data_IF_787388936997
#
_entry.id   IF_787388936997
#
_cell.length_a   1.000
_cell.length_b   1.000
_cell.length_c   1.000
_cell.angle_alpha   90.00
_cell.angle_beta   90.00
_cell.angle_gamma   90.00
#
_symmetry.space_group_name_H-M   'P 1'
#
loop_
_entity.id
_entity.type
_entity.pdbx_description
1 polymer ?
#
# COMPACT_ATOMS: atom_id res chain seq x y z
N UNK A 1 -3.50 -1.86 0.06
CA UNK A 1 -2.83 -1.68 0.91
C UNK A 1 -2.56 -0.03 1.00
N UNK A 2 -2.24 0.49 2.41
CA UNK A 2 -1.65 1.72 2.49
C UNK A 2 -0.60 1.82 3.04
N UNK A 3 0.56 2.20 2.63
CA UNK A 3 2.28 2.08 2.87
C UNK A 3 2.35 3.14 3.02
N UNK A 4 3.79 3.36 4.37
CA UNK A 4 4.65 4.51 4.03
C UNK A 4 4.97 4.65 2.50
N UNK A 5 5.58 5.96 2.07
CA UNK A 5 6.57 6.01 1.18
C UNK A 5 7.82 5.10 0.95
N UNK A 6 8.29 5.26 2.14
CA UNK A 6 9.84 5.06 2.32
C UNK A 6 10.17 3.21 2.53
N UNK A 7 8.50 2.90 2.33
CA UNK A 7 8.01 1.20 1.91
C UNK A 7 7.99 0.72 1.37
N UNK A 8 7.54 1.63 0.35
CA UNK A 8 7.16 0.74 -1.06
C UNK A 8 8.21 -0.08 -1.77
N UNK A 9 9.48 0.10 -1.66
CA UNK A 9 10.70 -0.44 -2.55
C UNK A 9 10.31 -1.74 -1.95
N UNK A 10 10.27 -2.00 -0.13
CA UNK A 10 10.21 -3.06 0.24
C UNK A 10 9.07 -4.26 -0.26
N UNK A 11 7.91 -3.76 -0.01
CA UNK A 11 6.92 -4.12 -0.14
C UNK A 11 6.90 -4.69 -1.66
N UNK A 12 7.06 -4.00 -2.73
CA UNK A 12 6.85 -4.35 -3.99
C UNK A 12 7.71 -5.29 -4.36
N UNK A 13 8.88 -5.58 -3.88
CA UNK A 13 9.95 -6.18 -3.63
C UNK A 13 9.56 -7.68 -3.34
N UNK A 14 8.53 -7.85 -2.26
CA UNK A 14 7.53 -9.03 -1.97
C UNK A 14 6.63 -9.69 -2.66
N UNK A 15 5.82 -8.18 -3.44
CA UNK A 15 5.33 -8.88 -4.18
C UNK A 15 5.57 -9.47 -5.60
N UNK A 16 6.53 -8.96 -6.18
CA UNK A 16 7.76 -9.73 -7.04
C UNK A 16 7.73 -11.08 -6.70
N UNK A 17 8.35 -11.12 -5.90
CA UNK A 17 8.98 -12.78 -5.50
C UNK A 17 7.91 -13.36 -5.34
N UNK A 18 6.70 -13.08 -5.00
CA UNK A 18 5.36 -14.34 -5.15
C UNK A 18 4.82 -13.92 -6.58
N UNK A 19 5.62 -13.15 -7.54
CA UNK A 19 5.29 -13.13 -9.06
C UNK A 19 3.36 -12.90 -9.02
N UNK A 20 3.30 -11.75 -8.65
CA UNK A 20 1.88 -11.23 -8.92
C UNK A 20 1.80 -10.75 -10.58
N UNK A 21 0.97 -10.65 -10.97
CA UNK A 21 0.36 -10.36 -12.35
C UNK A 21 1.12 -8.49 -12.56
N UNK A 22 0.28 -7.60 -11.84
CA UNK A 22 0.19 -6.59 -12.12
C UNK A 22 0.32 -5.64 -10.17
N UNK A 23 1.10 -4.48 -10.24
CA UNK A 23 0.88 -3.92 -9.31
C UNK A 23 0.42 -2.24 -9.51
N UNK A 24 -0.55 -1.61 -8.62
CA UNK A 24 -1.00 -0.17 -8.97
C UNK A 24 -0.55 0.63 -7.62
N UNK A 25 -0.38 1.33 -8.16
CA UNK A 25 0.15 2.52 -6.98
C UNK A 25 -0.81 3.60 -7.15
N UNK A 26 -0.36 4.61 -6.00
CA UNK A 26 -1.14 5.97 -6.18
C UNK A 26 -0.61 6.67 -4.71
N UNK A 27 -0.91 8.22 -5.19
CA UNK A 27 -0.64 8.61 -3.58
C UNK A 27 -2.11 9.01 -2.65
N UNK A 28 -2.05 9.04 -1.63
CA UNK A 28 -3.52 9.41 -0.93
C UNK A 28 -3.27 9.91 0.34
N UNK A 29 -3.74 11.15 0.62
CA UNK A 29 -3.39 11.99 2.18
C UNK A 29 -5.07 11.43 2.82
N UNK A 30 -4.41 10.83 4.17
CA UNK A 30 -5.10 9.92 5.28
C UNK A 30 -5.23 11.00 6.67
N UNK A 31 -6.06 10.66 6.99
CA UNK A 31 -6.08 11.33 8.44
C UNK A 31 -6.88 10.60 9.45
N UNK A 32 -6.12 9.99 9.89
CA UNK A 32 -5.91 8.53 11.19
C UNK A 32 -7.01 9.07 12.27
N UNK A 33 -7.01 8.21 13.40
CA UNK A 33 -7.92 8.70 14.50
C UNK A 33 -6.54 8.92 15.25
N UNK A 34 -5.49 8.33 15.28
CA UNK A 34 -4.00 8.48 16.02
C UNK A 34 -3.36 9.95 15.39
N UNK A 35 -2.92 10.55 16.89
CA UNK A 35 -2.10 11.55 16.17
C UNK A 35 -0.88 11.37 15.27
N UNK A 36 -0.68 12.40 14.52
CA UNK A 36 0.43 12.02 13.44
C UNK A 36 1.84 12.04 14.29
N UNK A 37 2.79 11.49 14.34
CA UNK A 37 4.46 11.37 14.24
C UNK A 37 5.09 12.14 13.64
N UNK A 38 5.39 13.40 14.45
CA UNK A 38 6.23 14.57 12.91
C UNK A 38 7.27 13.89 12.45
N UNK A 39 7.13 14.10 10.82
CA UNK A 39 8.28 13.22 10.15
C UNK A 39 9.65 14.48 10.43
N UNK A 40 10.86 14.07 10.77
CA UNK A 40 11.99 15.17 10.79
C UNK A 40 12.14 16.16 10.05
N UNK A 41 11.63 15.83 8.94
CA UNK A 41 12.02 17.33 7.94
C UNK A 41 10.95 18.22 7.78
N UNK A 42 9.45 17.57 8.12
CA UNK A 42 8.27 18.41 8.56
C UNK A 42 8.64 19.24 9.80
N UNK A 43 8.94 18.79 10.71
CA UNK A 43 9.05 19.23 12.07
C UNK A 43 9.77 19.91 11.77
N UNK A 44 10.93 20.72 10.85
CA UNK A 44 11.90 21.78 10.42
C UNK A 44 11.22 22.72 9.96
N UNK A 45 10.12 22.60 9.28
CA UNK A 45 8.85 23.21 9.04
C UNK A 45 8.46 23.91 9.38
N UNK A 46 9.06 25.38 9.72
CA UNK A 46 7.91 26.37 10.20
C UNK A 46 7.38 27.10 9.84
N UNK A 47 6.34 27.71 9.68
CA UNK A 47 5.29 28.54 9.51
C UNK A 47 5.24 30.16 10.78
N UNK A 48 5.78 31.20 10.11
CA UNK A 48 5.78 32.12 11.43
C UNK A 48 6.76 32.10 11.95
N UNK A 49 7.78 31.40 11.99
CA UNK A 49 8.52 30.64 13.47
C UNK A 49 7.72 29.86 14.35
N UNK A 50 6.16 29.27 13.68
CA UNK A 50 6.02 28.23 14.77
C UNK A 50 5.91 26.59 13.75
N UNK A 51 6.20 25.82 14.56
CA UNK A 51 6.05 24.40 14.26
C UNK A 51 5.00 24.27 13.38
N UNK A 52 4.49 23.63 12.16
CA UNK A 52 3.57 23.27 11.60
C UNK A 52 3.74 21.26 11.55
N UNK A 53 2.62 20.90 12.11
CA UNK A 53 2.35 19.58 12.12
C UNK A 53 1.33 19.50 11.32
N UNK A 54 1.74 18.61 10.46
CA UNK A 54 0.57 18.33 9.17
C UNK A 54 -0.62 17.69 9.52
N UNK A 55 -2.56 18.14 8.71
CA UNK A 55 -3.44 17.57 9.49
C UNK A 55 -3.30 16.08 8.73
N UNK A 56 -3.19 15.74 7.53
CA UNK A 56 -2.89 14.86 6.99
C UNK A 56 -1.90 14.20 6.64
N UNK A 57 -1.88 12.95 6.40
CA UNK A 57 -0.50 12.00 6.28
C UNK A 57 -0.56 11.25 4.88
N UNK A 58 0.39 11.66 3.87
CA UNK A 58 0.63 10.66 2.77
C UNK A 58 0.88 9.32 3.13
N UNK A 59 0.02 8.62 1.96
CA UNK A 59 0.63 7.03 2.42
C UNK A 59 0.39 6.94 0.77
N UNK A 60 1.39 5.59 0.26
CA UNK A 60 1.14 4.78 -0.66
C UNK A 60 -0.02 4.50 -0.99
N UNK A 61 -1.00 3.85 -1.58
CA UNK A 61 -1.73 2.75 -2.04
C UNK A 61 -1.40 2.16 -2.72
N UNK A 62 -0.91 0.50 -2.70
CA UNK A 62 -0.69 -0.01 -3.30
C UNK A 62 -1.50 -1.89 -3.50
N UNK A 63 -2.40 -1.78 -4.27
CA UNK A 63 -3.26 -2.77 -5.31
C UNK A 63 -2.49 -3.66 -5.59
N UNK A 64 -2.84 -4.86 -5.62
CA UNK A 64 -3.11 -5.83 -7.07
C UNK A 64 -3.72 -7.25 -6.32
N UNK A 65 -4.17 -7.68 -8.07
CA UNK A 65 -5.64 -9.31 -7.61
C UNK A 65 -4.39 -10.33 -7.94
N UNK A 66 -4.72 -11.78 -7.04
CA UNK A 66 -3.56 -12.56 -7.08
C UNK A 66 -4.49 -13.65 -6.84
N UNK A 67 -4.42 -14.80 -7.06
CA UNK A 67 -5.29 -15.96 -6.72
C UNK A 67 -5.00 -15.96 -5.41
N UNK A 68 -6.40 -16.85 -5.14
CA UNK A 68 -6.24 -17.06 -3.31
C UNK A 68 -5.29 -17.81 -2.69
N UNK A 69 -4.27 -19.24 -3.42
CA UNK A 69 -3.33 -19.27 -3.13
C UNK A 69 -2.43 -18.37 -2.66
N UNK A 70 -2.00 -17.29 -3.10
CA UNK A 70 -0.93 -16.56 -3.12
C UNK A 70 -1.23 -15.50 -2.01
N UNK A 71 -2.41 -15.01 -1.54
CA UNK A 71 -3.02 -14.38 -0.83
C UNK A 71 -2.03 -14.25 1.22
N UNK A 72 -2.01 -16.21 1.56
CA UNK A 72 -1.89 -16.08 3.69
C UNK A 72 0.51 -15.75 2.93
N UNK A 73 0.84 -16.54 1.64
CA UNK A 73 2.09 -16.22 1.63
C UNK A 73 2.80 -14.90 1.60
N UNK A 74 2.18 -13.93 0.92
CA UNK A 74 2.05 -12.49 0.89
C UNK A 74 2.08 -11.88 2.01
N UNK A 75 0.97 -12.71 2.88
CA UNK A 75 0.62 -11.70 4.34
C UNK A 75 1.38 -12.02 5.01
N UNK A 76 1.96 -12.98 4.68
CA UNK A 76 3.33 -13.99 6.38
C UNK A 76 4.48 -12.97 6.19
N UNK A 77 4.67 -12.76 4.37
CA UNK A 77 5.97 -12.14 4.41
C UNK A 77 5.83 -10.55 4.72
N UNK A 78 4.79 -9.86 4.27
CA UNK A 78 4.83 -8.33 4.79
C UNK A 78 4.66 -8.13 6.39
N UNK A 79 4.36 -9.52 7.24
CA UNK A 79 4.34 -9.17 8.45
C UNK A 79 5.40 -9.47 9.43
N UNK A 80 6.50 -10.09 8.17
CA UNK A 80 7.94 -10.40 9.00
C UNK A 80 8.45 -8.84 8.54
N UNK A 81 8.38 -8.04 7.89
CA UNK A 81 8.67 -6.70 8.03
C UNK A 81 8.87 -5.83 9.05
N UNK A 82 10.00 -4.84 9.06
CA UNK A 82 9.67 -4.37 10.57
C UNK A 82 8.32 -3.20 10.58
N UNK A 83 8.29 -3.32 11.78
CA UNK A 83 6.57 -2.45 11.86
C UNK A 83 6.49 -1.31 11.08
N UNK A 84 5.30 -0.96 10.35
CA UNK A 84 5.21 0.59 9.53
C UNK A 84 3.65 0.89 9.90
N UNK A 85 3.62 2.22 9.75
CA UNK A 85 2.34 2.74 10.05
C UNK A 85 1.80 2.29 8.61
N UNK A 86 1.39 1.27 8.57
CA UNK A 86 0.74 0.35 6.96
C UNK A 86 -0.79 -0.32 7.15
N UNK A 87 -1.43 -0.72 6.60
CA UNK A 87 -2.58 -1.10 7.18
C UNK A 87 -2.74 -2.21 5.22
N UNK A 88 -2.96 -3.12 5.19
CA UNK A 88 -3.51 -4.33 4.15
C UNK A 88 -5.25 -4.90 4.47
N UNK A 89 -5.69 -4.49 3.47
CA UNK A 89 -7.17 -4.99 3.51
C UNK A 89 -6.94 -5.97 2.27
N UNK A 90 -7.44 -7.19 2.64
CA UNK A 90 -7.68 -8.28 1.41
C UNK A 90 -9.61 -8.56 1.19
N UNK A 91 -9.77 -8.14 0.10
CA UNK A 91 -11.44 -8.48 -0.17
C UNK A 91 -11.26 -9.66 -1.57
N UNK A 92 -12.37 -10.23 -1.40
CA UNK A 92 -12.59 -11.33 -2.84
C UNK A 92 -13.13 -10.35 -3.81
N UNK A 93 -12.54 -10.52 -5.29
CA UNK A 93 -12.86 -9.90 -6.39
C UNK A 93 -13.67 -11.24 -7.06
N UNK A 94 -15.04 -10.68 -7.29
CA UNK A 94 -16.70 -11.23 -7.63
C UNK A 94 -16.40 -11.50 -9.16
N UNK A 95 -15.93 -10.60 -10.03
CA UNK A 95 -15.87 -11.03 -11.28
C UNK A 95 -14.65 -10.23 -12.02
N UNK A 96 -13.54 -10.57 -13.01
CA UNK A 96 -12.35 -10.13 -13.38
C UNK A 96 -12.61 -10.15 -15.21
N UNK A 97 -12.82 -8.81 -16.19
CA UNK A 97 -12.17 -9.33 -17.61
C UNK A 97 -11.37 -8.63 -17.97
N UNK A 98 -11.07 -9.21 -18.68
CA UNK A 98 -9.79 -8.65 -19.64
C UNK A 98 -10.08 -7.96 -20.98
N UNK A 99 -10.20 -6.96 -20.31
CA UNK A 99 -10.82 -5.88 -21.85
C UNK A 99 -10.02 -6.27 -23.35
N UNK A 100 -8.90 -6.51 -23.24
CA UNK A 100 -8.21 -6.65 -24.69
C UNK A 100 -8.03 -8.44 -25.07
N UNK A 101 -8.21 -9.51 -24.13
CA UNK A 101 -8.10 -10.71 -24.89
C UNK A 101 -9.47 -11.15 -24.47
N UNK A 102 -10.37 -10.47 -24.03
CA UNK A 102 -11.58 -10.83 -23.52
C UNK A 102 -11.86 -11.79 -22.51
N UNK A 103 -10.87 -12.60 -21.98
CA UNK A 103 -11.08 -13.60 -20.82
C UNK A 103 -11.35 -13.06 -19.08
N UNK A 104 -12.10 -14.33 -19.06
CA UNK A 104 -13.02 -13.81 -18.01
C UNK A 104 -12.38 -14.84 -16.83
N UNK A 105 -12.72 -13.90 -15.76
CA UNK A 105 -12.27 -14.84 -14.33
C UNK A 105 -10.94 -15.10 -14.05
N UNK A 106 -10.09 -15.85 -13.56
CA UNK A 106 -8.90 -16.18 -12.97
C UNK A 106 -8.19 -16.08 -14.69
N UNK A 107 -8.27 -16.08 -15.56
CA UNK A 107 -7.63 -16.29 -16.86
C UNK A 107 -7.22 -14.68 -17.10
N UNK A 108 -7.90 -13.69 -16.30
CA UNK A 108 -8.39 -12.24 -16.53
C UNK A 108 -6.81 -11.76 -15.55
N UNK A 109 -6.58 -12.57 -14.79
CA UNK A 109 -5.59 -11.74 -14.08
C UNK A 109 -4.34 -11.70 -14.19
#
# INVERSE_FOLDING_TARGET
MYIPQDNVSEVTDILRKHEVAGISMGEVKGKGKTPHEPVPELVRMYHYGKKVTPEYVTRIHVSTVVHDSKVKPIIDDLLKLKPMRGKVFVRDILEAYDLLSKDVGEAAI
#
